data_IF_657958111990
#
_entry.id   IF_657958111990
#
_cell.length_a   1.000
_cell.length_b   1.000
_cell.length_c   1.000
_cell.angle_alpha   90.00
_cell.angle_beta   90.00
_cell.angle_gamma   90.00
#
_symmetry.space_group_name_H-M   'P 1'
#
loop_
_entity.id
_entity.type
_entity.pdbx_description
1 polymer ?
#
# COMPACT_ATOMS: atom_id res chain seq x y z
N UNK A 1 12.03 7.72 -10.82
CA UNK A 1 10.44 7.36 -10.49
C UNK A 1 9.90 5.98 -11.51
N UNK A 2 9.26 5.43 -10.69
CA UNK A 2 8.68 4.25 -11.18
C UNK A 2 7.14 4.22 -11.65
N UNK A 3 6.50 4.65 -10.63
CA UNK A 3 4.78 3.95 -10.58
C UNK A 3 4.04 5.75 -9.94
N UNK A 4 2.73 6.11 -10.63
CA UNK A 4 1.75 7.38 -9.94
C UNK A 4 0.92 6.56 -9.12
N UNK A 5 0.49 5.62 -9.13
CA UNK A 5 -0.08 4.52 -8.67
C UNK A 5 -0.10 3.25 -8.97
N UNK A 6 -0.56 2.33 -7.75
CA UNK A 6 -0.82 0.93 -8.10
C UNK A 6 -1.70 0.70 -8.08
N UNK A 7 -2.22 -0.72 -8.35
CA UNK A 7 -3.27 -1.20 -7.67
C UNK A 7 -3.29 -2.84 -7.73
N UNK A 8 -4.28 -3.43 -7.07
CA UNK A 8 -3.98 -4.98 -7.18
C UNK A 8 -5.67 -5.44 -7.73
N UNK A 9 -5.54 -6.25 -8.80
CA UNK A 9 -6.95 -6.54 -8.93
C UNK A 9 -7.12 -8.02 -8.76
N UNK A 10 -8.50 -8.17 -9.09
CA UNK A 10 -8.61 -9.71 -9.06
C UNK A 10 -8.72 -10.15 -10.81
N UNK A 11 -9.20 -11.34 -11.14
CA UNK A 11 -9.26 -11.50 -12.28
C UNK A 11 -10.46 -11.02 -13.31
N UNK A 12 -11.54 -10.35 -12.29
CA UNK A 12 -12.44 -9.85 -13.01
C UNK A 12 -12.38 -8.20 -13.42
N UNK A 13 -10.90 -7.71 -12.70
CA UNK A 13 -10.50 -6.73 -12.83
C UNK A 13 -11.51 -5.64 -11.88
N UNK A 14 -11.88 -6.20 -10.48
CA UNK A 14 -12.26 -5.88 -9.34
C UNK A 14 -11.02 -5.10 -8.72
N UNK A 15 -11.11 -3.83 -8.37
CA UNK A 15 -9.61 -3.73 -7.57
C UNK A 15 -9.80 -4.03 -6.17
N UNK A 16 -8.78 -4.89 -5.40
CA UNK A 16 -8.79 -5.27 -4.20
C UNK A 16 -8.20 -4.25 -3.46
N UNK A 17 -7.32 -3.69 -3.64
CA UNK A 17 -6.56 -3.08 -3.02
C UNK A 17 -5.94 -1.65 -4.18
N UNK A 18 -5.56 0.30 -3.58
CA UNK A 18 -4.77 0.42 -4.59
C UNK A 18 -4.16 1.87 -3.67
N UNK A 19 -2.75 2.31 -4.05
CA UNK A 19 -2.64 3.50 -3.80
C UNK A 19 -2.26 4.32 -4.30
N UNK A 20 -2.35 5.49 -3.88
CA UNK A 20 -1.80 6.61 -5.42
C UNK A 20 -0.54 7.63 -4.70
N UNK A 21 0.08 7.38 -5.03
CA UNK A 21 1.74 7.87 -4.30
C UNK A 21 1.94 9.28 -4.77
N UNK A 22 1.48 9.93 -6.10
CA UNK A 22 1.56 11.19 -6.73
C UNK A 22 0.07 12.10 -6.34
N UNK A 23 -1.15 11.26 -6.25
CA UNK A 23 -1.93 12.63 -6.72
C UNK A 23 -2.20 12.82 -8.20
N UNK A 24 -1.30 12.29 -8.80
CA UNK A 24 -1.62 12.82 -10.31
C UNK A 24 -2.29 12.23 -11.94
N UNK A 25 -2.72 11.00 -10.99
CA UNK A 25 -3.47 10.16 -11.93
C UNK A 25 -5.03 9.83 -11.12
N UNK A 26 -5.78 10.35 -12.40
CA UNK A 26 -7.52 9.89 -11.58
C UNK A 26 -7.48 8.61 -11.49
N UNK A 27 -7.88 7.96 -10.40
CA UNK A 27 -8.20 6.62 -9.88
C UNK A 27 -8.95 5.38 -10.59
N UNK A 28 -10.34 6.35 -11.41
CA UNK A 28 -10.85 5.94 -12.43
C UNK A 28 -10.23 5.75 -13.91
N UNK A 29 -9.20 6.30 -14.06
CA UNK A 29 -8.58 5.29 -15.32
C UNK A 29 -8.16 4.14 -15.20
N UNK A 30 -7.83 3.41 -13.63
CA UNK A 30 -8.14 1.78 -13.66
C UNK A 30 -8.88 1.08 -14.66
N UNK A 31 -10.49 1.63 -13.93
CA UNK A 31 -11.88 1.12 -15.15
C UNK A 31 -11.81 0.99 -16.29
N UNK A 32 -10.63 1.42 -17.28
CA UNK A 32 -10.26 1.43 -19.07
C UNK A 32 -9.01 0.13 -18.86
N UNK A 33 -8.75 0.13 -18.01
CA UNK A 33 -7.51 -1.36 -18.35
C UNK A 33 -8.06 -3.10 -18.46
N UNK A 34 -9.17 -3.52 -18.11
CA UNK A 34 -10.00 -4.66 -17.85
C UNK A 34 -10.13 -4.98 -19.31
N UNK A 35 -11.54 -3.61 -20.07
CA UNK A 35 -11.75 -3.83 -21.20
C UNK A 35 -10.96 -3.45 -22.26
N UNK A 36 -9.26 -3.16 -22.47
CA UNK A 36 -8.76 -3.40 -22.97
C UNK A 36 -7.64 -4.48 -23.14
N UNK A 37 -7.54 -5.29 -22.20
CA UNK A 37 -6.82 -6.29 -21.94
C UNK A 37 -7.75 -6.96 -22.65
N UNK A 38 -9.27 -7.53 -21.75
CA UNK A 38 -9.54 -8.58 -22.79
C UNK A 38 -9.91 -8.58 -24.37
N UNK A 39 -10.17 -7.06 -25.06
CA UNK A 39 -9.76 -6.82 -26.23
C UNK A 39 -8.55 -7.80 -26.85
N UNK A 40 -7.18 -7.35 -25.88
CA UNK A 40 -5.83 -8.03 -26.50
C UNK A 40 -5.43 -9.39 -26.18
N UNK A 41 -6.53 -9.86 -25.73
CA UNK A 41 -6.52 -11.34 -24.91
C UNK A 41 -6.96 -12.15 -26.34
N UNK A 42 -8.37 -11.40 -26.99
CA UNK A 42 -9.12 -12.14 -28.09
C UNK A 42 -7.90 -11.39 -29.42
N UNK A 43 -7.43 -10.94 -29.47
CA UNK A 43 -6.76 -10.28 -31.02
C UNK A 43 -4.91 -10.88 -30.58
N UNK A 44 -5.04 -11.46 -29.73
CA UNK A 44 -3.56 -12.52 -29.31
C UNK A 44 -2.74 -11.63 -28.74
N UNK A 45 -2.76 -10.41 -28.80
CA UNK A 45 -1.74 -9.43 -28.98
C UNK A 45 -1.46 -8.79 -27.24
N UNK A 46 -0.78 -9.76 -26.16
CA UNK A 46 -0.44 -9.40 -25.01
C UNK A 46 1.07 -8.67 -25.10
N UNK A 47 1.02 -7.29 -24.70
CA UNK A 47 1.94 -6.56 -25.00
C UNK A 47 1.69 -6.70 -23.13
N UNK A 48 2.60 -6.27 -22.40
CA UNK A 48 3.14 -5.93 -21.26
C UNK A 48 2.71 -4.38 -20.27
N UNK A 49 2.76 -3.25 -21.50
CA UNK A 49 2.58 -1.91 -21.33
C UNK A 49 1.13 -2.07 -22.20
N UNK A 50 0.51 -1.36 -21.28
CA UNK A 50 -1.00 -1.24 -22.27
C UNK A 50 -1.16 0.77 -22.07
N UNK A 51 -1.72 1.04 -23.30
CA UNK A 51 -1.45 2.50 -23.48
C UNK A 51 -3.07 2.81 -23.41
N UNK A 52 -3.79 4.19 -22.91
CA UNK A 52 -4.65 4.56 -23.10
C UNK A 52 -4.87 6.32 -22.94
N UNK A 53 -4.87 6.98 -24.21
CA UNK A 53 -4.73 8.49 -24.17
C UNK A 53 -3.30 8.46 -23.67
N UNK A 54 -2.93 9.45 -22.32
CA UNK A 54 -2.22 9.70 -22.14
C UNK A 54 -1.64 9.13 -20.63
N UNK A 55 -1.98 7.89 -20.36
CA UNK A 55 -2.07 7.20 -19.05
C UNK A 55 -1.21 5.74 -19.63
N UNK A 56 -0.32 5.08 -18.96
CA UNK A 56 0.54 3.63 -19.37
C UNK A 56 0.28 2.81 -18.09
N UNK A 57 -0.43 1.62 -18.49
CA UNK A 57 -0.29 0.79 -17.95
C UNK A 57 0.73 -0.34 -17.52
N UNK A 58 1.42 -0.20 -16.86
CA UNK A 58 2.08 -1.86 -16.37
C UNK A 58 1.72 -2.48 -15.59
N UNK A 59 1.89 -4.09 -16.15
CA UNK A 59 0.87 -4.76 -15.42
C UNK A 59 2.17 -6.09 -15.64
N UNK A 60 2.03 -7.21 -14.59
CA UNK A 60 2.04 -8.13 -14.39
C UNK A 60 1.12 -9.21 -14.10
N UNK A 61 1.16 -10.39 -13.97
CA UNK A 61 -0.18 -11.25 -13.75
C UNK A 61 1.01 -12.48 -12.82
N UNK A 62 0.58 -12.26 -11.43
CA UNK A 62 0.87 -13.22 -10.71
C UNK A 62 -0.38 -14.08 -9.76
N UNK A 63 -0.55 -15.29 -9.85
CA UNK A 63 -1.64 -16.24 -9.62
C UNK A 63 -3.25 -15.79 -10.17
N UNK A 64 -4.18 -15.42 -9.35
CA UNK A 64 -5.40 -14.85 -9.93
C UNK A 64 -6.07 -13.12 -9.60
N UNK A 65 -3.99 -12.86 -9.54
CA UNK A 65 -4.55 -11.24 -9.05
C UNK A 65 -3.65 -10.87 -11.09
N UNK A 66 -3.95 -9.27 -10.59
CA UNK A 66 -3.44 -8.27 -11.65
C UNK A 66 -2.67 -7.40 -10.92
N UNK A 67 -1.24 -7.42 -10.66
CA UNK A 67 -0.48 -5.77 -10.35
C UNK A 67 -0.33 -4.78 -11.30
N UNK A 68 -1.20 -3.74 -11.35
CA UNK A 68 -0.95 -2.54 -12.28
C UNK A 68 -0.05 -1.29 -12.01
N UNK A 69 0.57 -1.00 -12.42
CA UNK A 69 1.33 0.34 -11.98
C UNK A 69 0.99 1.32 -13.27
N UNK A 70 0.46 2.46 -13.03
CA UNK A 70 -0.24 3.55 -13.65
C UNK A 70 1.04 4.26 -13.50
N UNK A 71 1.56 5.30 -14.94
CA UNK A 71 1.92 6.20 -15.23
C UNK A 71 1.49 7.23 -15.95
N UNK A 72 1.92 8.47 -15.95
CA UNK A 72 1.19 9.76 -17.39
C UNK A 72 2.85 10.24 -17.75
N UNK A 73 3.82 9.58 -17.39
CA UNK A 73 5.01 9.93 -17.67
C UNK A 73 5.97 8.51 -18.27
N UNK A 74 6.94 9.14 -19.27
CA UNK A 74 8.03 8.15 -19.58
C UNK A 74 8.61 8.17 -18.76
N UNK A 75 8.60 6.81 -17.98
CA UNK A 75 9.01 5.97 -16.58
C UNK A 75 10.21 5.29 -17.61
N UNK A 76 11.28 4.37 -16.65
CA UNK A 76 11.81 3.23 -16.53
C UNK A 76 10.87 1.96 -16.34
N UNK A 77 10.92 1.38 -17.85
CA UNK A 77 9.57 0.47 -17.46
C UNK A 77 10.80 -0.78 -16.60
N UNK A 78 11.68 -0.81 -17.02
CA UNK A 78 12.34 -1.94 -15.93
C UNK A 78 12.40 -1.79 -14.29
N UNK A 79 12.85 -0.43 -14.20
CA UNK A 79 12.43 0.08 -12.74
C UNK A 79 11.03 -0.29 -12.38
N UNK A 80 9.52 -0.42 -12.87
CA UNK A 80 8.74 -0.61 -12.53
C UNK A 80 8.46 -2.03 -12.72
N UNK A 81 8.82 -2.90 -13.46
CA UNK A 81 8.83 -4.39 -13.71
C UNK A 81 10.06 -5.13 -12.21
N UNK A 82 10.80 -4.46 -12.12
CA UNK A 82 11.60 -4.84 -11.33
C UNK A 82 10.67 -4.85 -9.90
N UNK A 83 10.25 -3.32 -9.71
CA UNK A 83 9.56 -2.79 -8.12
C UNK A 83 8.45 -3.91 -8.43
N UNK A 84 7.38 -4.05 -8.92
CA UNK A 84 6.21 -5.07 -9.40
C UNK A 84 6.09 -6.69 -8.71
N UNK A 85 7.42 -7.12 -9.15
CA UNK A 85 8.02 -8.38 -8.59
C UNK A 85 8.47 -8.21 -6.93
N UNK A 86 8.88 -7.18 -7.48
CA UNK A 86 9.63 -7.26 -5.79
C UNK A 86 8.61 -7.06 -4.71
N UNK A 87 7.46 -6.16 -4.98
CA UNK A 87 6.51 -6.25 -4.39
C UNK A 87 5.38 -7.67 -4.35
N UNK A 88 5.53 -8.45 -4.44
CA UNK A 88 5.18 -9.69 -5.29
C UNK A 88 5.78 -10.65 -3.99
N UNK A 89 7.16 -10.72 -4.50
CA UNK A 89 7.86 -11.47 -3.24
C UNK A 89 7.55 -11.13 -1.63
N UNK A 90 7.49 -9.40 -1.19
CA UNK A 90 7.63 -8.89 -0.07
C UNK A 90 5.98 -9.81 0.31
N UNK A 91 4.86 -9.38 -0.77
CA UNK A 91 3.83 -9.97 0.00
C UNK A 91 3.76 -11.59 0.67
N UNK A 92 4.31 -12.30 -0.55
CA UNK A 92 4.44 -13.60 -0.55
C UNK A 92 5.54 -13.79 0.83
N UNK A 93 6.31 -13.24 1.30
CA UNK A 93 7.31 -13.47 2.15
C UNK A 93 6.33 -13.13 3.51
N UNK A 94 5.44 -11.83 3.75
CA UNK A 94 4.86 -11.94 4.84
C UNK A 94 3.11 -13.04 4.76
N UNK A 95 2.69 -12.90 3.30
CA UNK A 95 1.40 -14.10 3.94
C UNK A 95 1.54 -15.60 3.33
N UNK A 96 3.06 -16.06 3.32
CA UNK A 96 2.97 -17.41 2.51
C UNK A 96 2.67 -17.62 1.22
N UNK A 97 1.36 -17.06 0.84
CA UNK A 97 0.59 -17.10 -0.63
C UNK A 97 -0.20 -15.83 -0.90
N UNK A 98 0.13 -15.03 -2.04
CA UNK A 98 -0.46 -13.71 -2.73
C UNK A 98 -1.27 -14.31 -3.54
N UNK A 99 -2.64 -14.29 -2.72
CA UNK A 99 -4.05 -14.67 -3.18
C UNK A 99 -4.92 -13.14 -2.82
N UNK A 100 -6.24 -13.33 -3.41
CA UNK A 100 -7.26 -12.55 -3.50
C UNK A 100 -7.62 -12.50 -1.92
N UNK A 101 -7.83 -13.53 -1.23
CA UNK A 101 -7.74 -13.95 0.56
C UNK A 101 -7.10 -13.28 1.41
N UNK A 102 -5.61 -13.37 1.04
CA UNK A 102 -4.79 -12.80 1.42
C UNK A 102 -4.55 -11.62 1.92
N UNK A 103 -4.95 -10.58 0.04
CA UNK A 103 -5.44 -9.21 0.06
C UNK A 103 -6.77 -9.20 1.62
N UNK A 104 -7.39 -9.19 1.09
CA UNK A 104 -8.49 -9.30 2.13
C UNK A 104 -9.05 -9.23 3.78
N UNK A 105 -8.13 -10.49 4.08
CA UNK A 105 -8.27 -10.73 5.25
C UNK A 105 -6.42 -9.56 6.02
N UNK A 106 -5.54 -9.05 5.21
CA UNK A 106 -5.36 -8.41 5.87
C UNK A 106 -4.68 -7.15 5.28
N UNK A 107 -5.72 -6.41 4.49
CA UNK A 107 -5.97 -5.54 4.22
C UNK A 107 -5.16 -3.95 4.67
N UNK A 108 -5.33 -3.73 6.08
CA UNK A 108 -4.55 -2.75 6.76
C UNK A 108 -2.49 -2.92 6.98
N UNK A 109 -2.29 -4.24 7.03
CA UNK A 109 -0.63 -4.38 6.67
C UNK A 109 -0.77 -4.62 4.98
N UNK A 110 -1.29 -4.74 4.10
CA UNK A 110 -0.79 -4.70 3.03
C UNK A 110 -1.00 -2.70 2.89
N UNK A 111 -1.99 -2.17 3.06
CA UNK A 111 -1.63 -0.66 2.55
C UNK A 111 -0.17 0.26 3.55
N UNK A 112 -0.04 -0.87 4.44
CA UNK A 112 1.23 -0.19 5.52
C UNK A 112 2.21 -0.77 4.97
N UNK A 113 2.40 -1.70 4.35
CA UNK A 113 3.51 -2.25 3.74
C UNK A 113 3.71 -1.50 2.17
N UNK A 114 2.54 -1.28 1.43
CA UNK A 114 2.46 -0.66 0.33
C UNK A 114 2.99 0.93 0.44
N UNK A 115 2.82 1.73 1.45
CA UNK A 115 3.44 3.00 2.25
C UNK A 115 4.82 3.29 2.74
N UNK A 116 5.34 2.07 3.02
CA UNK A 116 6.78 2.05 3.43
C UNK A 116 7.40 1.25 1.99
N UNK A 117 6.88 0.93 1.29
CA UNK A 117 8.14 0.48 0.01
C UNK A 117 8.03 1.14 -1.07
N UNK A 118 6.95 2.31 -1.35
CA UNK A 118 7.67 3.18 -1.54
C UNK A 118 7.24 4.57 -1.62
N UNK A 119 7.93 5.42 -1.73
CA UNK A 119 7.28 6.81 -1.46
C UNK A 119 7.63 7.54 -2.72
N UNK A 120 6.09 8.91 -3.24
CA UNK A 120 6.37 9.39 -3.96
C UNK A 120 6.87 9.09 -5.33
N UNK A 121 6.47 7.78 -5.55
CA UNK A 121 6.58 6.99 -6.91
C UNK A 121 8.50 6.67 -6.97
N UNK A 122 8.34 6.82 -5.86
CA UNK A 122 10.47 5.72 -5.90
C UNK A 122 10.03 4.99 -4.77
N UNK A 123 10.57 3.37 -5.55
CA UNK A 123 10.68 2.59 -4.70
C UNK A 123 11.87 2.50 -3.41
N UNK A 124 11.40 2.15 -2.45
CA UNK A 124 12.14 2.90 -0.94
C UNK A 124 12.83 1.12 -0.49
N UNK A 125 12.98 0.94 0.53
CA UNK A 125 13.67 -0.05 1.64
C UNK A 125 12.19 -1.24 0.82
N UNK A 126 12.63 -2.66 -0.02
CA UNK A 126 12.14 -3.33 -0.26
C UNK A 126 12.58 -4.81 0.47
N UNK A 127 13.24 -4.78 1.56
CA UNK A 127 13.96 -5.80 2.31
C UNK A 127 12.68 -6.10 3.28
N UNK A 128 11.95 -7.36 3.17
CA UNK A 128 10.86 -8.02 4.08
C UNK A 128 11.24 -8.26 5.49
N UNK A 129 12.94 -8.47 5.47
CA UNK A 129 13.09 -8.57 6.97
C UNK A 129 13.36 -7.49 8.11
N UNK A 130 13.61 -6.47 6.92
CA UNK A 130 13.84 -5.03 7.23
C UNK A 130 12.69 -4.25 8.14
N UNK A 131 11.39 -4.14 6.77
CA UNK A 131 10.19 -4.26 6.60
C UNK A 131 9.58 -4.47 8.04
N UNK A 132 9.64 -5.64 8.50
CA UNK A 132 9.01 -6.51 9.67
C UNK A 132 9.52 -5.99 10.97
N UNK A 133 10.77 -5.58 10.81
CA UNK A 133 11.78 -5.21 12.41
C UNK A 133 11.09 -4.02 12.60
N UNK A 134 10.81 -3.13 11.33
CA UNK A 134 10.23 -1.68 11.54
C UNK A 134 8.99 -1.38 12.14
N UNK A 135 7.94 -2.65 11.78
CA UNK A 135 6.40 -2.64 11.89
C UNK A 135 6.53 -2.53 13.49
N UNK A 136 7.36 -4.56 14.06
CA UNK A 136 7.61 -4.37 14.82
C UNK A 136 8.23 -3.20 16.19
N UNK A 137 8.74 -2.75 15.86
CA UNK A 137 9.06 -1.30 16.47
C UNK A 137 8.34 -0.26 16.34
N UNK A 138 7.95 -0.11 15.67
CA UNK A 138 6.22 0.85 15.46
C UNK A 138 5.51 0.47 16.48
N UNK A 139 4.97 -1.07 16.99
CA UNK A 139 3.99 -1.05 17.71
C UNK A 139 4.85 -0.91 19.19
N UNK A 140 5.98 -1.45 19.40
CA UNK A 140 6.13 -1.09 20.67
C UNK A 140 6.96 0.25 21.42
N UNK A 141 6.70 1.25 20.21
CA UNK A 141 6.64 2.53 20.97
C UNK A 141 5.33 2.78 21.21
N UNK A 142 4.22 2.26 20.59
CA UNK A 142 2.66 2.31 21.10
C UNK A 142 2.39 2.27 22.38
N UNK A 143 3.04 1.00 22.35
CA UNK A 143 2.92 0.42 24.16
C UNK A 143 3.87 1.30 25.17
N UNK A 144 4.96 1.81 24.78
CA UNK A 144 5.55 2.45 25.92
C UNK A 144 4.93 3.86 26.20
N UNK A 145 3.71 4.79 25.27
CA UNK A 145 3.21 5.45 25.71
C UNK A 145 1.98 5.49 26.37
N UNK A 146 1.45 3.87 26.61
CA UNK A 146 0.10 3.80 26.99
C UNK A 146 0.34 3.29 28.12
N UNK A 147 1.43 3.16 28.84
CA UNK A 147 1.93 3.02 30.09
C UNK A 147 2.19 3.87 31.23
N UNK A 148 1.81 5.01 30.64
CA UNK A 148 2.49 5.94 31.24
C UNK A 148 1.26 6.87 32.03
N UNK A 149 0.02 6.57 31.46
CA UNK A 149 -1.10 7.07 31.81
C UNK A 149 -2.83 6.71 32.69
N UNK A 150 -2.17 5.42 33.14
CA UNK A 150 -2.94 5.01 34.49
C UNK A 150 -2.27 5.37 35.57
N UNK A 151 -2.17 6.06 36.36
CA UNK A 151 -1.90 6.52 37.83
C UNK A 151 -2.91 7.06 38.76
N UNK A 152 -3.93 7.14 39.02
CA UNK A 152 -4.64 7.70 39.40
C UNK A 152 -4.96 7.56 41.17
N UNK A 153 -4.55 8.84 41.79
CA UNK A 153 -4.65 9.46 42.97
C UNK A 153 -4.54 8.23 44.28
N UNK A 154 -3.89 8.47 45.75
CA UNK A 154 -5.25 9.00 46.80
C UNK A 154 -5.07 10.22 47.36
N UNK A 155 -5.97 10.79 47.92
CA UNK A 155 -6.43 11.58 48.91
C UNK A 155 -5.24 11.20 50.43
N UNK A 156 -5.10 12.29 50.92
CA UNK A 156 -5.58 12.75 52.59
C UNK A 156 -5.51 14.73 52.65
N UNK A 157 -6.31 15.01 53.55
CA UNK A 157 -6.85 15.40 54.24
C UNK A 157 -5.37 16.37 54.94
N UNK A 158 -5.46 17.79 55.39
CA UNK A 158 -6.23 18.11 56.63
C UNK A 158 -5.90 20.19 56.93
N UNK A 159 -7.09 20.99 57.10
CA UNK A 159 -7.42 21.73 57.93
C UNK A 159 -6.91 23.03 57.75
N UNK A 160 -6.97 24.32 57.32
CA UNK A 160 -7.38 25.72 58.31
C UNK A 160 -7.24 26.83 57.74
N UNK A 161 -8.49 27.37 57.59
CA UNK A 161 -8.11 28.99 57.71
C UNK A 161 -8.71 30.20 56.83
N UNK A 162 -9.29 31.02 56.92
CA UNK A 162 -8.84 32.38 56.61
C UNK A 162 -9.48 33.02 55.22
N UNK A 163 -11.04 33.08 55.07
CA UNK A 163 -11.49 34.66 55.47
C UNK A 163 -10.89 35.66 53.71
N UNK A 164 -12.31 36.16 53.67
CA UNK A 164 -12.74 37.16 52.76
C UNK A 164 -12.79 37.40 51.01
N UNK A 165 -13.70 37.38 50.67
CA UNK A 165 -13.98 38.41 50.35
C UNK A 165 -13.19 39.09 48.82
N UNK A 166 -13.99 38.98 47.78
CA UNK A 166 -14.65 39.62 47.03
C UNK A 166 -14.98 39.18 45.63
#
# INVERSE_FOLDING_TARGET
MAASAIFILDLKGKVLICRNYMGNVDMSEIDNFMPIMMRREEDADLSPVVIHGSTHYLWIKHSNLYLVAITKRNTNAALVYSFLYKLVEVFTEYFKSLEEESIRDNFVTVYELMDEVMDFGFPQTTDSKILLEEEKARTLHIDADNHTSSGATPNNATRGSGSNLC
#
